data_IF_104224404224
#
_entry.id   IF_104224404224
#
_cell.length_a   1.000
_cell.length_b   1.000
_cell.length_c   1.000
_cell.angle_alpha   90.00
_cell.angle_beta   90.00
_cell.angle_gamma   90.00
#
_symmetry.space_group_name_H-M   'P 1'
#
loop_
_entity.id
_entity.type
_entity.pdbx_description
1 polymer ?
#
# COMPACT_ATOMS: atom_id res chain seq x y z
N UNK A 1 -35.61 -9.04 3.76
CA UNK A 1 -34.57 -9.18 2.38
C UNK A 1 -33.39 -8.33 3.24
N UNK A 2 -32.11 -8.75 3.50
CA UNK A 2 -30.73 -7.60 3.68
C UNK A 2 -30.06 -7.50 2.63
N UNK A 3 -30.13 -6.11 1.71
CA UNK A 3 -29.11 -6.11 0.86
C UNK A 3 -27.50 -5.90 1.35
N UNK A 4 -27.11 -6.94 1.43
CA UNK A 4 -25.59 -6.78 2.01
C UNK A 4 -25.14 -6.04 0.16
N UNK A 5 -25.21 -4.84 0.59
CA UNK A 5 -23.82 -4.14 -0.31
C UNK A 5 -22.56 -4.67 -0.29
N UNK A 6 -22.22 -5.58 -0.55
CA UNK A 6 -20.54 -6.07 -0.80
C UNK A 6 -19.84 -4.91 -1.60
N UNK A 7 -19.52 -4.26 -0.73
CA UNK A 7 -18.27 -2.93 -1.49
C UNK A 7 -17.21 -3.60 -1.72
N UNK A 8 -17.23 -4.45 -3.53
CA UNK A 8 -16.21 -4.99 -3.95
C UNK A 8 -14.94 -3.70 -4.04
N UNK A 9 -13.52 -4.04 -3.19
CA UNK A 9 -12.30 -3.45 -3.50
C UNK A 9 -12.56 -3.60 -5.23
N UNK A 10 -12.23 -2.20 -5.46
CA UNK A 10 -11.62 -2.14 -6.61
C UNK A 10 -9.91 -3.13 -6.83
N UNK A 11 -9.83 -3.69 -8.07
CA UNK A 11 -8.53 -4.30 -8.63
C UNK A 11 -7.31 -3.80 -8.66
N UNK A 12 -6.80 -3.99 -7.95
CA UNK A 12 -5.03 -3.17 -7.95
C UNK A 12 -4.94 -2.87 -9.19
N UNK A 13 -5.13 -3.36 -10.47
CA UNK A 13 -5.15 -3.19 -11.49
C UNK A 13 -5.88 -1.62 -12.19
N UNK A 14 -6.66 -1.58 -11.41
CA UNK A 14 -7.72 -0.33 -12.18
C UNK A 14 -7.55 1.05 -11.05
N UNK A 15 -6.41 0.83 -9.90
CA UNK A 15 -5.88 1.72 -9.00
C UNK A 15 -5.37 3.10 -9.84
N UNK A 16 -5.74 3.91 -10.11
CA UNK A 16 -5.02 5.19 -10.59
C UNK A 16 -3.84 5.31 -9.65
N UNK A 17 -2.11 5.80 -10.15
CA UNK A 17 -1.19 6.28 -9.63
C UNK A 17 -0.78 7.42 -9.56
N UNK A 18 0.09 8.03 -8.39
CA UNK A 18 0.29 9.05 -8.73
C UNK A 18 1.59 9.39 -8.18
N UNK A 19 2.67 9.61 -8.80
CA UNK A 19 4.10 10.15 -8.14
C UNK A 19 4.69 11.30 -8.97
N UNK A 20 5.17 11.78 -8.20
CA UNK A 20 5.69 13.55 -8.10
C UNK A 20 6.85 13.36 -8.38
N UNK A 21 7.56 13.95 -9.80
CA UNK A 21 8.67 13.78 -9.91
C UNK A 21 9.60 15.02 -10.29
N UNK A 22 10.17 15.56 -9.49
CA UNK A 22 11.04 16.64 -9.82
C UNK A 22 10.08 17.99 -9.83
N UNK A 23 9.80 18.63 -10.99
CA UNK A 23 8.88 19.48 -10.90
C UNK A 23 7.43 18.52 -11.16
N UNK A 24 7.51 18.18 -12.47
CA UNK A 24 6.18 17.37 -12.60
C UNK A 24 5.52 16.26 -11.72
N UNK A 25 4.38 16.24 -11.92
CA UNK A 25 3.14 15.44 -11.46
C UNK A 25 2.78 14.48 -12.22
N UNK A 26 3.22 13.17 -12.47
CA UNK A 26 2.85 11.77 -13.32
C UNK A 26 1.56 11.51 -11.94
N UNK A 27 0.57 11.10 -13.16
CA UNK A 27 -1.22 10.52 -12.74
C UNK A 27 -1.05 9.20 -13.94
N UNK A 28 -0.93 8.16 -13.40
CA UNK A 28 -1.68 6.84 -14.50
C UNK A 28 -3.12 7.08 -13.88
N UNK A 29 -4.31 7.25 -14.94
CA UNK A 29 -5.61 6.69 -14.93
C UNK A 29 -6.13 5.28 -14.50
N UNK A 30 -6.96 4.82 -13.99
CA UNK A 30 -7.47 3.32 -13.80
C UNK A 30 -7.57 2.77 -15.40
N UNK A 31 -7.08 3.85 -16.83
CA UNK A 31 -7.24 3.04 -18.23
C UNK A 31 -5.75 2.65 -18.14
N UNK A 32 -5.01 2.91 -17.12
CA UNK A 32 -3.70 3.72 -18.17
C UNK A 32 -3.18 4.09 -18.96
N UNK A 33 -3.94 5.55 -19.04
CA UNK A 33 -3.57 6.66 -19.45
C UNK A 33 -2.22 7.60 -18.12
N UNK A 34 -1.29 7.96 -19.39
CA UNK A 34 -0.49 8.55 -18.37
C UNK A 34 -0.15 9.93 -18.96
N UNK A 35 -0.58 10.75 -17.83
CA UNK A 35 -0.93 12.37 -17.90
C UNK A 35 0.10 12.78 -16.96
N UNK A 36 0.41 14.50 -17.04
CA UNK A 36 0.93 15.17 -16.40
C UNK A 36 0.41 16.33 -15.65
N UNK A 37 -0.77 16.34 -14.61
CA UNK A 37 -1.56 17.28 -14.39
C UNK A 37 -0.99 18.63 -13.79
N UNK A 38 -1.57 19.24 -13.68
CA UNK A 38 -1.14 20.69 -12.85
C UNK A 38 -1.66 20.31 -11.46
N UNK A 39 -1.51 21.48 -10.43
CA UNK A 39 -1.76 20.90 -9.12
C UNK A 39 -3.28 20.85 -8.82
N UNK A 40 -4.08 21.41 -9.75
CA UNK A 40 -5.53 21.76 -9.26
C UNK A 40 -6.35 20.81 -9.56
N UNK A 41 -5.77 19.96 -10.53
CA UNK A 41 -6.45 19.16 -11.62
C UNK A 41 -5.63 17.53 -10.91
N UNK A 42 -4.52 17.43 -9.87
CA UNK A 42 -4.61 16.19 -9.43
C UNK A 42 -5.04 16.50 -8.08
N UNK A 43 -5.67 17.75 -7.52
CA UNK A 43 -6.29 18.07 -5.77
C UNK A 43 -6.97 17.04 -6.27
N UNK A 44 -8.12 17.52 -7.38
CA UNK A 44 -9.27 16.87 -7.54
C UNK A 44 -9.57 15.61 -7.74
N UNK A 45 -8.44 15.34 -9.14
CA UNK A 45 -8.51 13.49 -9.07
C UNK A 45 -8.04 12.76 -7.69
N UNK A 46 -7.20 13.23 -6.83
CA UNK A 46 -6.60 12.51 -5.41
C UNK A 46 -8.09 12.34 -4.45
N UNK A 47 -9.14 13.99 -4.99
CA UNK A 47 -10.04 13.23 -3.32
C UNK A 47 -11.35 12.32 -4.54
N UNK A 48 -11.48 11.84 -5.40
CA UNK A 48 -12.29 10.97 -5.98
C UNK A 48 -12.32 9.60 -5.68
N UNK A 49 -10.93 8.94 -4.95
CA UNK A 49 -10.76 7.62 -4.18
C UNK A 49 -9.40 7.42 -3.81
N UNK A 50 -9.39 6.30 -4.17
CA UNK A 50 -7.79 5.71 -3.63
C UNK A 50 -6.80 5.28 -4.32
N UNK A 51 -5.86 6.07 -4.50
CA UNK A 51 -4.31 6.03 -5.04
C UNK A 51 -3.50 5.35 -4.76
N UNK A 52 -2.60 4.73 -5.68
CA UNK A 52 -1.26 3.94 -5.53
C UNK A 52 -0.29 4.98 -5.69
N UNK A 53 0.78 5.25 -4.68
CA UNK A 53 1.71 5.84 -4.42
C UNK A 53 2.68 5.55 -3.92
N UNK A 54 3.95 6.38 -3.60
CA UNK A 54 5.39 5.81 -2.90
C UNK A 54 5.68 7.15 -1.75
N UNK A 55 5.50 6.92 -0.55
CA UNK A 55 5.97 7.80 0.62
C UNK A 55 4.67 8.88 0.76
N UNK A 56 3.75 8.78 1.15
CA UNK A 56 2.24 9.41 1.21
C UNK A 56 2.80 11.30 1.66
N UNK A 57 3.54 10.76 2.56
CA UNK A 57 4.02 12.29 3.43
C UNK A 57 5.02 13.41 2.21
N UNK A 58 5.57 12.40 1.40
CA UNK A 58 6.40 13.65 0.46
C UNK A 58 5.40 13.87 -0.87
N UNK A 59 4.71 12.78 -1.09
CA UNK A 59 3.80 13.10 -2.53
C UNK A 59 2.63 14.00 -1.97
N UNK A 60 2.24 14.01 -0.76
CA UNK A 60 1.20 15.37 -0.36
C UNK A 60 1.85 16.41 -0.62
N UNK A 61 3.31 17.00 0.07
CA UNK A 61 3.94 17.78 0.04
C UNK A 61 3.93 18.41 -1.15
N UNK A 62 4.30 17.50 -2.53
CA UNK A 62 4.42 18.09 -3.66
C UNK A 62 3.13 18.31 -4.50
N UNK A 63 2.77 17.61 -4.14
CA UNK A 63 1.03 18.00 -4.52
C UNK A 63 0.31 19.57 -4.13
N UNK A 64 1.04 19.79 -3.12
CA UNK A 64 0.09 20.67 -1.86
C UNK A 64 -1.25 20.43 -1.31
N UNK A 65 -1.56 18.87 -1.65
CA UNK A 65 -2.44 18.27 -0.84
C UNK A 65 -2.95 17.38 0.27
N UNK A 66 -3.43 17.20 1.13
CA UNK A 66 -3.76 15.88 1.92
C UNK A 66 -4.24 14.83 1.06
N UNK A 67 -3.62 13.34 1.21
CA UNK A 67 -3.89 12.53 0.64
C UNK A 67 -4.37 11.82 2.00
N UNK A 68 -5.51 11.45 1.85
CA UNK A 68 -6.37 10.76 2.77
C UNK A 68 -6.85 8.79 2.12
N UNK A 69 -7.17 8.84 1.13
CA UNK A 69 -7.04 7.15 0.59
C UNK A 69 -6.16 7.06 -0.54
N UNK A 70 -5.39 6.05 0.20
CA UNK A 70 -3.91 5.57 -0.44
C UNK A 70 -3.41 4.30 -0.26
N UNK A 71 -2.51 3.70 -1.11
CA UNK A 71 -2.10 2.61 -1.05
C UNK A 71 -0.65 3.25 -0.84
N UNK A 72 0.00 3.34 -0.16
CA UNK A 72 1.75 3.28 0.22
C UNK A 72 2.63 1.87 0.17
N UNK A 73 3.75 2.00 -1.57
CA UNK A 73 3.81 0.77 -1.76
C UNK A 73 5.30 0.71 -0.23
N UNK A 74 5.52 1.76 0.20
CA UNK A 74 6.72 1.74 1.37
C UNK A 74 5.78 1.09 2.43
N UNK A 75 4.63 1.21 3.05
CA UNK A 75 3.68 0.87 4.19
C UNK A 75 3.88 -1.14 3.56
N UNK A 76 3.74 -1.16 2.13
CA UNK A 76 3.56 -2.55 1.78
C UNK A 76 4.93 -3.34 2.02
N UNK A 77 5.72 -2.69 1.32
CA UNK A 77 7.35 -3.41 1.58
C UNK A 77 7.61 -3.64 3.01
N UNK A 78 7.67 -2.26 4.21
CA UNK A 78 7.54 -2.54 5.55
C UNK A 78 7.21 -3.77 6.13
N UNK A 79 5.72 -3.76 5.46
CA UNK A 79 4.85 -4.96 5.82
C UNK A 79 5.24 -6.63 5.22
N UNK A 80 5.40 -6.88 4.22
CA UNK A 80 6.46 -7.71 3.64
C UNK A 80 7.78 -8.41 4.08
N UNK A 81 8.57 -7.00 3.82
CA UNK A 81 9.93 -7.36 4.23
C UNK A 81 10.15 -6.58 5.84
N UNK A 82 9.92 -6.95 7.33
CA UNK A 82 10.17 -6.03 7.70
C UNK A 82 11.76 -6.63 7.98
N UNK A 83 12.34 -5.48 9.07
CA UNK A 83 13.33 -4.78 8.76
C UNK A 83 14.78 -5.00 8.17
N UNK A 84 14.25 -5.07 6.42
CA UNK A 84 14.99 -4.74 5.22
C UNK A 84 15.00 -2.96 4.95
N UNK A 85 16.26 -2.98 4.52
CA UNK A 85 15.95 -1.19 4.38
C UNK A 85 15.75 -1.04 3.24
N UNK A 86 15.29 -0.06 2.48
CA UNK A 86 14.91 0.04 1.19
C UNK A 86 15.20 2.28 1.07
N UNK A 87 15.84 2.65 -0.08
CA UNK A 87 15.45 3.90 -0.10
C UNK A 87 14.01 4.03 -0.75
N UNK A 88 13.51 5.34 0.12
CA UNK A 88 12.26 5.88 -0.27
C UNK A 88 11.40 6.06 -1.51
N UNK A 89 12.11 5.29 -2.43
CA UNK A 89 11.72 5.84 -3.78
C UNK A 89 11.19 4.74 -4.59
N UNK A 90 10.44 4.39 -5.73
CA UNK A 90 10.41 3.11 -6.57
C UNK A 90 11.79 2.33 -6.97
N UNK A 91 12.72 3.47 -7.25
CA UNK A 91 13.50 3.16 -7.95
C UNK A 91 14.73 2.18 -6.56
N UNK A 92 14.73 2.60 -5.13
CA UNK A 92 15.20 2.00 -4.75
C UNK A 92 14.38 0.78 -3.97
N UNK A 93 12.92 0.51 -4.03
CA UNK A 93 12.41 -0.48 -4.03
C UNK A 93 12.16 -1.44 -5.12
N UNK A 94 12.53 -0.98 -6.40
CA UNK A 94 13.03 -1.90 -7.36
C UNK A 94 14.26 -2.54 -7.18
N UNK A 95 15.35 -2.15 -6.99
CA UNK A 95 16.75 -1.80 -6.27
C UNK A 95 16.36 -3.54 -5.25
N UNK A 96 15.80 -3.19 -4.30
CA UNK A 96 15.42 -4.49 -3.75
C UNK A 96 14.76 -5.50 -3.82
N UNK A 97 14.28 -5.44 -4.63
CA UNK A 97 13.02 -6.85 -5.60
C UNK A 97 13.89 -7.00 -6.72
N UNK A 98 15.06 -6.89 -6.88
CA UNK A 98 15.34 -6.77 -8.30
C UNK A 98 14.32 -6.80 -9.80
N UNK A 99 13.90 -5.82 -9.77
CA UNK A 99 13.43 -5.29 -10.86
C UNK A 99 14.08 -3.87 -11.80
N UNK A 100 13.76 -3.99 -13.40
CA UNK A 100 14.46 -2.89 -14.00
C UNK A 100 14.82 -1.43 -13.31
N UNK A 101 15.72 -0.93 -13.21
CA UNK A 101 15.70 0.81 -12.99
C UNK A 101 15.07 1.64 -13.58
N UNK A 102 13.76 2.35 -13.37
CA UNK A 102 13.64 3.34 -13.94
C UNK A 102 14.91 4.23 -14.22
N UNK A 103 13.99 5.00 -15.61
CA UNK A 103 15.49 5.95 -16.14
C UNK A 103 14.43 7.42 -15.62
N UNK A 104 12.98 7.61 -15.99
CA UNK A 104 12.25 8.75 -15.48
C UNK A 104 11.68 8.79 -14.70
N UNK A 105 10.08 10.13 -15.00
CA UNK A 105 9.19 9.95 -14.02
C UNK A 105 7.99 9.17 -14.45
N UNK A 106 7.78 8.73 -15.58
CA UNK A 106 7.07 7.84 -15.86
C UNK A 106 7.15 6.17 -16.01
N UNK A 107 8.43 6.38 -15.92
CA UNK A 107 8.30 4.51 -15.25
C UNK A 107 8.68 4.49 -13.97
N UNK A 108 9.06 5.87 -13.13
CA UNK A 108 8.80 5.43 -11.33
C UNK A 108 7.28 5.34 -11.29
N UNK A 109 6.28 5.67 -12.21
CA UNK A 109 4.85 5.55 -11.36
C UNK A 109 4.49 4.21 -11.97
N UNK A 110 4.64 3.64 -13.34
CA UNK A 110 4.29 2.50 -13.62
C UNK A 110 4.81 1.54 -13.08
N UNK A 111 6.34 2.01 -12.43
CA UNK A 111 6.35 0.37 -11.33
C UNK A 111 6.26 0.73 -10.34
N UNK A 112 5.13 1.35 -9.84
CA UNK A 112 4.52 0.80 -8.86
C UNK A 112 3.29 0.10 -8.13
N UNK A 113 2.52 -0.05 -9.31
CA UNK A 113 1.91 -1.69 -9.69
C UNK A 113 2.75 -2.88 -9.27
N UNK A 114 3.59 -3.05 -10.11
CA UNK A 114 4.88 -3.69 -10.44
C UNK A 114 6.00 -4.42 -9.01
N UNK A 115 6.06 -3.44 -8.46
CA UNK A 115 6.04 -3.39 -7.11
C UNK A 115 4.67 -4.15 -6.04
N UNK A 116 4.01 -3.76 -6.02
CA UNK A 116 3.17 -3.59 -5.15
C UNK A 116 2.56 -5.43 -5.29
N UNK A 117 2.65 -5.60 -6.77
CA UNK A 117 1.74 -7.09 -7.17
C UNK A 117 3.39 -8.03 -6.62
N UNK A 118 4.36 -7.75 -6.83
CA UNK A 118 5.68 -8.27 -6.31
C UNK A 118 5.77 -8.84 -4.97
N UNK A 119 5.43 -7.61 -4.55
CA UNK A 119 5.58 -7.81 -2.62
C UNK A 119 4.20 -8.91 -2.53
N UNK A 120 2.76 -8.28 -3.16
CA UNK A 120 2.06 -9.40 -2.64
C UNK A 120 2.28 -10.91 -2.68
N UNK A 121 2.81 -11.11 -4.91
CA UNK A 121 3.28 -12.51 -4.52
C UNK A 121 4.23 -13.39 -3.60
N UNK A 122 5.21 -12.30 -3.25
CA UNK A 122 5.90 -12.47 -2.12
C UNK A 122 5.28 -13.34 -1.12
N UNK A 123 4.70 -12.61 -0.49
CA UNK A 123 3.36 -12.73 0.52
C UNK A 123 2.60 -14.45 0.30
N UNK A 124 1.89 -14.50 -0.59
CA UNK A 124 1.37 -15.54 -1.33
C UNK A 124 1.83 -16.81 -1.51
N UNK A 125 3.49 -16.45 -1.80
CA UNK A 125 4.52 -17.70 -1.69
C UNK A 125 4.96 -17.91 -0.86
N UNK A 126 4.65 -17.14 0.26
CA UNK A 126 5.13 -17.69 1.74
C UNK A 126 4.91 -19.09 2.90
N UNK A 127 5.55 -19.78 3.26
CA UNK A 127 5.13 -20.57 3.95
C UNK A 127 3.74 -20.76 4.67
N UNK A 128 2.45 -21.15 4.91
CA UNK A 128 1.51 -21.74 5.51
C UNK A 128 1.51 -20.87 6.45
N UNK A 129 2.22 -20.80 7.21
CA UNK A 129 2.23 -20.01 8.88
C UNK A 129 2.46 -18.94 9.33
N UNK A 130 3.45 -18.55 8.16
CA UNK A 130 3.73 -17.17 7.41
C UNK A 130 2.69 -16.34 7.11
N UNK A 131 2.29 -17.16 6.20
CA UNK A 131 0.98 -16.52 5.59
C UNK A 131 -0.54 -16.38 6.33
N UNK A 132 -0.62 -17.45 7.20
CA UNK A 132 -1.73 -17.11 8.23
C UNK A 132 -1.32 -15.99 9.08
N UNK A 133 0.22 -16.10 9.89
CA UNK A 133 -0.24 -14.47 10.56
C UNK A 133 0.57 -13.56 9.89
N UNK A 134 0.76 -12.88 8.91
CA UNK A 134 0.33 -11.99 8.07
C UNK A 134 -0.80 -11.96 7.96
N UNK A 135 -2.14 -12.80 7.40
CA UNK A 135 -3.60 -12.77 7.28
C UNK A 135 -3.80 -11.71 8.42
N UNK A 136 -3.59 -12.70 10.36
CA UNK A 136 -4.25 -12.19 11.10
C UNK A 136 -3.63 -10.72 11.54
N UNK A 137 -2.16 -10.45 11.57
CA UNK A 137 -1.79 -9.21 10.99
C UNK A 137 -2.65 -8.55 10.31
N UNK A 138 -2.75 -8.68 9.09
CA UNK A 138 -3.20 -7.26 7.90
C UNK A 138 -4.93 -7.23 8.50
N UNK A 139 -5.54 -8.41 9.07
CA UNK A 139 -6.57 -8.19 9.65
C UNK A 139 -6.90 -7.28 10.88
N UNK A 140 -6.10 -7.51 11.49
CA UNK A 140 -6.24 -6.59 12.69
C UNK A 140 -5.74 -4.74 12.13
N UNK A 141 -4.80 -4.52 11.01
CA UNK A 141 -4.17 -3.09 11.22
C UNK A 141 -5.11 -3.10 9.77
N UNK A 142 -6.32 -3.54 9.43
CA UNK A 142 -7.18 -3.14 8.60
C UNK A 142 -8.28 -2.81 9.80
N UNK A 143 -8.39 -3.23 10.74
CA UNK A 143 -9.75 -2.56 11.64
C UNK A 143 -9.34 -1.38 12.54
N UNK A 144 -7.74 -1.20 12.06
CA UNK A 144 -7.21 0.16 12.48
C UNK A 144 -7.38 1.22 11.63
N UNK A 145 -7.75 1.00 10.19
CA UNK A 145 -7.99 2.08 9.21
C UNK A 145 -6.50 1.31 7.89
N UNK A 146 -6.16 0.53 8.11
CA UNK A 146 -4.97 0.12 7.28
C UNK A 146 -5.55 0.00 5.85
N UNK A 147 -5.22 0.79 4.86
CA UNK A 147 -5.58 0.49 2.98
C UNK A 147 -5.09 -1.11 2.63
N UNK A 148 -4.04 -1.44 2.82
CA UNK A 148 -3.37 -2.50 2.10
C UNK A 148 -4.07 -3.82 2.92
N UNK A 149 -4.62 -3.81 3.99
CA UNK A 149 -5.23 -5.34 4.51
C UNK A 149 -6.08 -5.48 3.47
N UNK A 150 -7.29 -4.92 3.58
CA UNK A 150 -8.30 -5.63 1.94
C UNK A 150 -7.57 -6.48 1.04
N UNK A 151 -6.52 -5.44 0.40
CA UNK A 151 -5.95 -6.45 -0.93
C UNK A 151 -5.15 -7.64 -0.10
N UNK A 152 -4.07 -7.56 0.80
CA UNK A 152 -3.50 -8.16 1.49
C UNK A 152 -4.58 -9.61 1.93
N UNK A 153 -5.60 -9.37 2.52
CA UNK A 153 -6.42 -10.74 2.84
C UNK A 153 -6.58 -11.27 1.28
N UNK A 154 -7.31 -10.23 0.39
CA UNK A 154 -8.20 -11.31 -0.96
C UNK A 154 -6.71 -11.91 -1.41
N UNK A 155 -5.80 -11.54 -1.72
CA UNK A 155 -4.83 -12.13 -2.69
C UNK A 155 -3.94 -13.44 -1.57
N UNK A 156 -4.20 -13.55 -0.51
CA UNK A 156 -3.93 -14.33 0.32
C UNK A 156 -5.50 -15.59 0.58
N UNK A 157 -6.00 -15.02 -0.35
CA UNK A 157 -7.28 -16.33 -0.42
C UNK A 157 -8.40 -16.17 0.90
N UNK A 158 -7.86 -15.15 1.64
CA UNK A 158 -8.27 -14.72 2.94
C UNK A 158 -9.65 -14.11 3.18
N UNK A 159 -10.82 -14.19 4.36
CA UNK A 159 -12.02 -13.87 4.27
C UNK A 159 -11.41 -12.27 4.96
N UNK A 160 -12.57 -11.59 4.01
CA UNK A 160 -12.22 -9.98 4.91
C UNK A 160 -12.81 -9.77 5.91
N UNK A 161 -12.73 -8.67 6.84
CA UNK A 161 -13.66 -8.59 8.33
C UNK A 161 -14.56 -8.07 7.55
N UNK A 162 -16.19 -8.14 8.68
CA UNK A 162 -16.81 -7.03 7.78
C UNK A 162 -16.45 -5.75 8.40
N UNK A 163 -16.70 -4.77 6.60
CA UNK A 163 -16.64 -3.59 7.11
C UNK A 163 -17.34 -2.60 8.46
N UNK A 164 -16.54 -2.72 9.48
CA UNK A 164 -17.31 -1.76 10.45
C UNK A 164 -17.55 -0.26 9.76
N UNK A 165 -18.62 0.35 10.51
CA UNK A 165 -18.94 1.67 9.71
C UNK A 165 -17.80 2.18 11.17
N UNK A 166 -17.68 2.92 10.39
CA UNK A 166 -16.61 4.02 11.26
C UNK A 166 -17.03 4.71 11.93
N UNK A 167 -17.14 4.60 13.27
CA UNK A 167 -17.05 5.55 14.67
C UNK A 167 -15.62 5.67 14.79
N UNK A 168 -15.59 7.17 14.11
CA UNK A 168 -14.40 8.02 14.55
C UNK A 168 -13.69 7.50 16.00
N UNK A 169 -12.61 6.62 15.65
CA UNK A 169 -12.13 5.93 17.10
C UNK A 169 -10.91 7.17 17.12
N UNK A 170 -10.43 7.39 18.19
CA UNK A 170 -9.48 8.47 18.67
C UNK A 170 -8.28 7.56 18.83
N UNK A 171 -7.42 7.98 17.74
CA UNK A 171 -6.05 6.94 17.03
C UNK A 171 -4.57 6.41 18.21
N UNK A 172 -5.24 7.18 19.36
CA UNK A 172 -3.87 6.97 20.59
C UNK A 172 -3.81 5.72 21.20
N UNK A 173 -4.96 5.01 21.14
CA UNK A 173 -4.66 3.59 22.18
C UNK A 173 -4.47 2.40 21.11
N UNK A 174 -4.65 2.83 19.99
CA UNK A 174 -4.69 1.01 19.03
C UNK A 174 -3.36 0.97 18.49
N UNK A 175 -2.66 1.80 18.27
CA UNK A 175 -0.93 1.82 17.80
C UNK A 175 -0.48 1.50 18.92
N UNK A 176 -0.46 1.14 19.60
CA UNK A 176 0.73 1.05 20.94
C UNK A 176 0.47 -0.84 21.07
N UNK A 177 -0.78 -1.46 20.85
CA UNK A 177 -0.50 -2.49 20.77
C UNK A 177 -0.08 -3.62 19.38
N UNK A 178 -0.71 -2.84 18.26
CA UNK A 178 -0.36 -3.08 17.21
C UNK A 178 1.64 -3.18 16.86
N UNK A 179 1.80 -2.06 17.23
CA UNK A 179 3.74 -1.97 17.22
C UNK A 179 4.32 -2.91 17.69
N UNK A 180 3.90 -3.40 19.27
CA UNK A 180 4.18 -4.51 20.41
C UNK A 180 4.42 -5.86 18.72
N UNK A 181 3.00 -6.15 18.78
CA UNK A 181 3.06 -7.57 18.12
C UNK A 181 4.13 -7.44 16.59
N UNK A 182 4.10 -6.23 16.11
CA UNK A 182 4.76 -6.00 14.78
C UNK A 182 6.71 -5.91 15.38
N UNK A 183 6.83 -5.63 15.84
CA UNK A 183 7.97 -5.92 16.83
C UNK A 183 8.67 -7.12 17.56
N UNK A 184 7.72 -7.95 17.96
CA UNK A 184 7.52 -9.63 18.32
C UNK A 184 7.93 -10.25 16.73
N UNK A 185 6.88 -10.00 16.21
CA UNK A 185 6.86 -10.52 14.15
C UNK A 185 8.22 -10.44 13.73
N UNK A 186 8.81 -9.18 13.64
CA UNK A 186 10.41 -9.02 13.48
C UNK A 186 11.34 -9.82 13.95
N UNK A 187 11.00 -9.86 15.56
CA UNK A 187 12.42 -11.00 16.28
C UNK A 187 12.21 -12.01 15.96
N UNK A 188 10.82 -12.51 15.81
CA UNK A 188 10.58 -14.36 15.28
C UNK A 188 11.18 -14.11 14.12
N UNK A 189 10.99 -13.79 12.96
CA UNK A 189 11.56 -13.87 11.82
C UNK A 189 13.34 -13.28 11.66
N UNK A 190 14.11 -13.17 12.64
CA UNK A 190 15.42 -12.75 12.74
C UNK A 190 15.97 -14.46 13.62
N UNK A 191 15.02 -14.88 14.18
CA UNK A 191 15.62 -16.26 14.86
C UNK A 191 15.97 -17.10 13.97
N UNK A 192 14.81 -17.48 12.89
CA UNK A 192 15.35 -18.66 11.94
C UNK A 192 16.23 -17.92 10.44
N UNK A 193 17.14 -17.11 11.32
CA UNK A 193 17.98 -16.91 9.94
C UNK A 193 19.29 -17.43 10.43
N UNK A 194 19.30 -18.01 10.92
CA UNK A 194 20.95 -18.93 11.55
C UNK A 194 20.73 -20.29 10.81
#
# INVERSE_FOLDING_TARGET
MHNSTSISLPDLHGVPVFYPHGTQLVWISQNGEITHPNRATIAAELALGIVLLCHRRWSSARADVEIDHYLDVMELFAFVRPARFALPTPAGLAQQLGLARPQNGEDMATLLPQIAFTLLDELANAPDAARQEAGQIATMMTSGGWNWGPYILLHLGLPQPAARRHHRCNPSGLLAGCIRRICQFVKKRKGNLR
#
